data_IF_362114158292
#
_entry.id   IF_362114158292
#
_cell.length_a   1.000
_cell.length_b   1.000
_cell.length_c   1.000
_cell.angle_alpha   90.00
_cell.angle_beta   90.00
_cell.angle_gamma   90.00
#
_symmetry.space_group_name_H-M   'P 1'
#
loop_
_entity.id
_entity.type
_entity.pdbx_description
1 polymer ?
#
# COMPACT_ATOMS: atom_id res chain seq x y z
N UNK A 1 -4.98 27.24 6.67
CA UNK A 1 -5.97 26.11 6.97
C UNK A 1 -5.68 26.08 8.30
N UNK A 2 -6.90 25.41 9.07
CA UNK A 2 -6.83 25.41 10.24
C UNK A 2 -7.46 23.76 10.47
N UNK A 3 -6.58 23.00 11.38
CA UNK A 3 -6.55 21.83 11.73
C UNK A 3 -7.09 21.50 13.25
N UNK A 4 -8.20 20.49 13.32
CA UNK A 4 -8.05 20.12 15.19
C UNK A 4 -7.41 18.65 15.33
N UNK A 5 -6.99 18.81 16.68
CA UNK A 5 -6.63 17.63 16.58
C UNK A 5 -7.64 17.02 18.04
N UNK A 6 -7.45 15.63 18.37
CA UNK A 6 -7.90 15.09 19.41
C UNK A 6 -7.91 15.75 20.71
N UNK A 7 -8.41 16.39 21.36
CA UNK A 7 -7.99 17.35 22.69
C UNK A 7 -8.63 18.32 22.23
N UNK A 8 -9.32 19.27 21.72
CA UNK A 8 -9.96 20.59 21.00
C UNK A 8 -8.24 21.81 21.05
N UNK A 9 -7.14 21.03 20.56
CA UNK A 9 -5.62 21.81 20.43
C UNK A 9 -6.09 22.37 18.81
N UNK A 10 -6.26 23.46 18.72
CA UNK A 10 -6.14 23.99 16.86
C UNK A 10 -5.21 24.16 16.11
N UNK A 11 -4.28 23.26 15.40
CA UNK A 11 -3.19 23.99 14.48
C UNK A 11 -3.13 24.82 13.36
N UNK A 12 -2.43 25.68 13.58
CA UNK A 12 -2.92 26.83 12.42
C UNK A 12 -1.53 26.84 11.31
N UNK A 13 -1.79 26.19 10.33
CA UNK A 13 -0.92 26.29 8.66
C UNK A 13 -1.33 27.11 8.12
N UNK A 14 -1.13 28.85 8.46
CA UNK A 14 -1.63 29.54 7.71
C UNK A 14 -0.14 29.59 6.75
N UNK A 15 0.93 30.32 7.24
CA UNK A 15 1.92 30.22 6.99
C UNK A 15 2.85 28.93 6.50
N UNK A 16 2.05 27.69 6.43
CA UNK A 16 2.97 26.54 5.09
C UNK A 16 2.69 26.82 4.19
N UNK A 17 3.48 26.48 3.60
CA UNK A 17 3.18 26.21 1.80
C UNK A 17 2.58 25.07 1.69
N UNK A 18 1.99 24.61 0.28
CA UNK A 18 0.49 23.95 0.57
C UNK A 18 1.27 22.80 -0.34
N UNK A 19 2.53 22.45 -0.87
CA UNK A 19 3.03 21.32 -0.75
C UNK A 19 3.41 21.11 -0.14
N UNK A 20 4.17 21.10 1.07
CA UNK A 20 4.68 21.12 2.41
C UNK A 20 3.57 20.25 3.22
N UNK A 21 2.42 21.10 3.31
CA UNK A 21 1.00 20.54 4.33
C UNK A 21 0.74 19.31 3.35
N UNK A 22 0.38 19.14 2.02
CA UNK A 22 -0.05 17.93 0.85
C UNK A 22 0.75 16.87 1.42
N UNK A 23 2.41 16.83 1.58
CA UNK A 23 3.17 15.77 2.11
C UNK A 23 3.00 15.21 3.57
N UNK A 24 2.96 16.52 4.28
CA UNK A 24 2.36 15.81 5.93
C UNK A 24 1.15 15.17 6.19
N UNK A 25 0.02 15.73 5.28
CA UNK A 25 -1.58 14.83 5.45
C UNK A 25 -1.27 13.67 4.62
N UNK A 26 -0.52 13.82 3.58
CA UNK A 26 -0.38 11.89 3.02
C UNK A 26 0.32 11.41 4.14
N UNK A 27 1.54 11.73 4.19
CA UNK A 27 1.92 10.39 5.74
C UNK A 27 1.01 10.53 6.46
N UNK A 28 0.45 11.45 7.30
CA UNK A 28 -0.69 11.16 8.53
C UNK A 28 -1.88 10.12 8.24
N UNK A 29 -2.39 10.69 6.81
CA UNK A 29 -3.95 10.01 6.51
C UNK A 29 -2.73 8.29 6.39
N UNK A 30 -1.84 8.28 5.18
CA UNK A 30 -1.32 6.98 5.65
C UNK A 30 -1.22 5.66 6.73
N UNK A 31 -0.85 6.61 7.99
CA UNK A 31 -0.24 6.28 9.10
C UNK A 31 -1.49 5.77 10.15
N UNK A 32 -3.05 6.57 9.73
CA UNK A 32 -4.06 6.24 10.19
C UNK A 32 -4.93 5.18 9.77
N UNK A 33 -4.67 5.01 8.31
CA UNK A 33 -5.32 3.92 7.36
C UNK A 33 -4.14 1.84 7.75
N UNK A 34 -3.23 2.65 7.67
CA UNK A 34 -2.20 1.70 8.11
C UNK A 34 -2.94 0.95 9.78
N UNK A 35 -2.91 2.27 10.78
CA UNK A 35 -3.78 1.89 12.07
C UNK A 35 -4.68 0.97 12.16
N UNK A 36 -5.66 1.59 11.05
CA UNK A 36 -7.19 0.73 10.84
C UNK A 36 -7.01 -0.82 10.18
N UNK A 37 -5.86 -0.89 9.10
CA UNK A 37 -6.02 -1.88 8.41
C UNK A 37 -5.48 -2.77 9.23
N UNK A 38 -4.72 -2.72 9.92
CA UNK A 38 -3.71 -3.28 10.92
C UNK A 38 -4.67 -4.66 11.91
N UNK A 39 -5.47 -3.58 12.02
CA UNK A 39 -6.86 -4.26 13.35
C UNK A 39 -7.61 -4.92 12.46
N UNK A 40 -7.97 -4.59 11.13
CA UNK A 40 -9.05 -5.39 10.38
C UNK A 40 -7.80 -6.73 9.78
N UNK A 41 -7.11 -6.58 9.26
CA UNK A 41 -6.28 -8.12 9.13
C UNK A 41 -5.43 -8.48 10.36
N UNK A 42 -5.85 -9.58 10.88
CA UNK A 42 -5.43 -9.86 12.31
C UNK A 42 -3.95 -10.76 12.15
N UNK A 43 -3.77 -11.73 11.22
CA UNK A 43 -2.95 -12.52 10.92
C UNK A 43 -1.15 -11.82 10.30
N UNK A 44 -1.91 -10.52 9.36
CA UNK A 44 -1.11 -9.74 8.22
C UNK A 44 -1.12 -8.40 8.64
N UNK A 45 0.36 -7.65 8.36
CA UNK A 45 -0.53 -6.12 8.45
C UNK A 45 -0.99 -5.91 7.77
N UNK A 46 -0.95 -4.43 7.43
CA UNK A 46 -1.67 -3.95 6.21
C UNK A 46 -0.76 -3.74 4.80
N UNK A 47 0.76 -3.14 5.50
CA UNK A 47 1.72 -3.53 4.72
C UNK A 47 2.28 -4.82 3.88
N UNK A 48 1.90 -5.93 4.62
CA UNK A 48 2.29 -7.68 3.91
C UNK A 48 0.74 -7.68 3.00
N UNK A 49 -0.29 -7.13 3.58
CA UNK A 49 -1.71 -7.11 2.58
C UNK A 49 -1.30 -6.60 1.48
N UNK A 50 -0.91 -5.60 1.42
CA UNK A 50 -0.88 -4.18 -0.18
C UNK A 50 0.19 -5.29 -0.60
N UNK A 51 1.26 -5.61 0.05
CA UNK A 51 2.73 -6.36 -0.95
C UNK A 51 1.52 -7.77 -1.62
N UNK A 52 0.97 -8.70 -0.74
CA UNK A 52 0.28 -9.37 -1.69
C UNK A 52 -0.60 -9.03 -3.03
N UNK A 53 -1.67 -7.84 -2.58
CA UNK A 53 -1.93 -7.25 -3.71
C UNK A 53 -0.99 -6.72 -5.26
N UNK A 54 -0.29 -6.34 -4.71
CA UNK A 54 1.06 -6.11 -5.32
C UNK A 54 1.38 -7.19 -6.33
N UNK A 55 1.37 -8.47 -5.95
CA UNK A 55 1.76 -9.19 -6.58
C UNK A 55 0.63 -9.89 -7.02
N UNK A 56 -0.08 -9.77 -6.71
CA UNK A 56 -1.93 -10.00 -7.72
C UNK A 56 -1.43 -9.92 -8.80
N UNK A 57 -1.01 -8.08 -8.86
CA UNK A 57 -1.56 -7.33 -10.26
C UNK A 57 -0.40 -7.77 -11.19
N UNK A 58 0.30 -8.63 -11.15
CA UNK A 58 1.49 -9.28 -12.16
C UNK A 58 0.55 -10.37 -13.44
N UNK A 59 1.09 -10.51 -14.37
CA UNK A 59 -0.02 -11.32 -15.09
C UNK A 59 1.10 -12.50 -15.24
N UNK A 60 2.49 -12.20 -14.52
CA UNK A 60 3.37 -13.63 -14.51
C UNK A 60 3.94 -13.59 -13.14
N UNK A 61 4.53 -14.27 -12.56
CA UNK A 61 5.24 -14.93 -11.06
C UNK A 61 6.26 -13.38 -10.99
N UNK A 62 6.27 -12.04 -10.16
CA UNK A 62 7.49 -11.44 -10.67
C UNK A 62 8.49 -11.30 -9.34
N UNK A 63 9.15 -10.96 -10.12
CA UNK A 63 10.87 -11.15 -8.92
C UNK A 63 10.56 -9.75 -7.74
N UNK A 64 11.12 -10.22 -7.17
CA UNK A 64 11.70 -9.04 -5.91
C UNK A 64 11.70 -7.47 -6.02
N UNK A 65 12.52 -7.37 -7.11
CA UNK A 65 12.63 -6.02 -7.81
C UNK A 65 11.71 -5.36 -8.34
N UNK A 66 10.68 -6.23 -8.77
CA UNK A 66 9.62 -5.81 -9.68
C UNK A 66 8.22 -5.51 -8.48
N UNK A 67 8.24 -6.27 -7.77
CA UNK A 67 7.36 -6.33 -6.89
C UNK A 67 8.05 -4.94 -5.49
N UNK A 68 9.27 -4.35 -5.62
CA UNK A 68 9.69 -3.27 -4.81
C UNK A 68 9.49 -1.94 -5.56
N UNK A 69 9.30 -2.24 -6.64
CA UNK A 69 9.46 -0.90 -7.64
C UNK A 69 8.29 -0.24 -7.69
N UNK A 70 6.88 -1.70 -7.57
CA UNK A 70 5.25 -1.08 -7.56
C UNK A 70 4.84 -0.47 -5.95
N UNK A 71 5.62 -1.20 -5.56
CA UNK A 71 5.59 -0.90 -4.11
C UNK A 71 6.21 0.36 -3.47
N UNK A 72 7.13 0.98 -4.10
CA UNK A 72 8.17 2.12 -4.10
C UNK A 72 8.96 2.36 -2.44
N UNK A 73 9.70 0.88 -2.45
CA UNK A 73 10.28 0.32 -1.14
C UNK A 73 11.44 -0.25 -0.97
N UNK A 74 12.17 -0.15 -0.21
CA UNK A 74 13.43 -0.90 -0.52
C UNK A 74 13.33 -2.48 -0.77
N UNK A 75 14.12 -2.94 -1.97
CA UNK A 75 14.62 -4.57 -1.64
C UNK A 75 14.45 -5.19 -0.65
N UNK A 76 15.17 -4.70 0.60
CA UNK A 76 15.67 -5.52 1.60
C UNK A 76 13.64 -5.06 2.62
N UNK A 77 13.28 -3.89 2.60
CA UNK A 77 12.11 -3.87 3.19
C UNK A 77 10.86 -5.27 2.50
N UNK A 78 10.88 -5.43 1.41
CA UNK A 78 9.99 -6.23 0.42
C UNK A 78 10.77 -7.89 1.01
N UNK A 79 12.01 -7.77 0.89
CA UNK A 79 12.41 -9.50 1.60
C UNK A 79 12.81 -9.61 2.67
N UNK A 80 12.11 -9.05 3.64
CA UNK A 80 11.80 -9.31 4.95
C UNK A 80 10.46 -9.66 5.16
N UNK A 81 9.06 -8.74 4.27
CA UNK A 81 7.98 -9.17 4.40
C UNK A 81 7.58 -10.36 3.60
N UNK A 82 8.14 -10.58 2.49
CA UNK A 82 8.58 -11.82 2.08
C UNK A 82 8.57 -13.02 2.69
N UNK A 83 9.60 -13.16 3.54
CA UNK A 83 9.94 -13.71 4.69
C UNK A 83 9.00 -14.30 5.80
N UNK A 84 8.34 -13.16 5.91
CA UNK A 84 7.21 -13.60 6.68
C UNK A 84 6.40 -14.32 6.26
N UNK A 85 5.43 -14.19 5.35
CA UNK A 85 5.03 -14.36 4.55
C UNK A 85 4.90 -15.32 4.18
N UNK A 86 6.10 -15.72 3.32
CA UNK A 86 6.54 -17.31 3.11
C UNK A 86 6.42 -18.27 4.64
N UNK A 87 6.40 -17.78 5.57
CA UNK A 87 6.73 -18.55 6.98
C UNK A 87 4.74 -18.45 6.89
N UNK A 88 4.14 -17.84 7.14
CA UNK A 88 3.05 -18.15 7.07
C UNK A 88 2.00 -18.55 6.06
N UNK A 89 3.04 -19.53 5.11
CA UNK A 89 2.40 -19.90 3.69
C UNK A 89 1.67 -18.84 2.56
N UNK A 90 1.90 -17.55 3.24
CA UNK A 90 0.84 -17.06 1.70
C UNK A 90 1.49 -16.96 0.53
N UNK A 91 2.90 -16.68 0.65
CA UNK A 91 3.55 -16.86 -0.83
C UNK A 91 4.67 -17.94 -0.69
N UNK A 92 5.19 -18.10 -1.74
CA UNK A 92 6.49 -19.23 -2.39
C UNK A 92 7.30 -18.46 -2.59
N UNK A 93 8.34 -19.02 -2.55
CA UNK A 93 9.76 -18.39 -3.78
C UNK A 93 10.34 -19.59 -3.98
N UNK A 94 10.20 -18.88 -5.63
CA UNK A 94 10.47 -19.92 -6.53
C UNK A 94 11.90 -19.75 -7.94
N UNK A 95 12.73 -20.70 -7.83
CA UNK A 95 14.05 -20.75 -8.78
C UNK A 95 12.99 -19.81 -10.16
N UNK A 96 13.79 -18.97 -10.84
CA UNK A 96 13.27 -18.57 -12.03
C UNK A 96 13.83 -19.55 -12.77
N UNK A 97 12.87 -20.22 -14.02
CA UNK A 97 13.48 -21.39 -14.96
C UNK A 97 14.53 -21.07 -15.65
N UNK A 98 14.22 -19.44 -16.12
CA UNK A 98 15.27 -19.16 -17.49
C UNK A 98 16.66 -18.15 -16.63
N UNK A 99 16.58 -17.64 -15.10
CA UNK A 99 17.55 -17.38 -14.80
C UNK A 99 17.87 -17.57 -13.35
N UNK A 100 18.66 -18.49 -12.98
CA UNK A 100 19.01 -19.38 -11.68
C UNK A 100 19.34 -18.60 -10.45
N UNK A 101 19.61 -17.28 -10.89
CA UNK A 101 19.93 -16.05 -9.89
C UNK A 101 18.76 -15.01 -9.51
N UNK A 102 18.19 -15.56 -10.19
CA UNK A 102 16.51 -14.94 -9.37
C UNK A 102 15.63 -15.67 -9.14
N UNK A 103 14.63 -14.80 -8.32
CA UNK A 103 13.14 -15.34 -7.70
C UNK A 103 11.77 -15.21 -8.04
N UNK A 104 11.40 -15.94 -8.73
CA UNK A 104 9.72 -15.28 -8.38
C UNK A 104 9.03 -15.87 -7.45
N UNK A 105 8.20 -14.73 -7.42
CA UNK A 105 7.35 -14.94 -6.09
C UNK A 105 5.74 -15.33 -6.59
N UNK A 106 5.26 -16.24 -6.29
CA UNK A 106 3.95 -16.66 -6.07
C UNK A 106 2.91 -17.04 -5.05
N UNK A 107 1.52 -16.76 -5.32
CA UNK A 107 0.71 -16.71 -4.34
C UNK A 107 0.15 -18.31 -4.26
N UNK A 108 -0.49 -18.81 -2.84
CA UNK A 108 -0.22 -19.80 -2.67
C UNK A 108 -2.46 -19.69 -2.18
N UNK A 109 -2.78 -21.32 -2.19
CA UNK A 109 -3.91 -21.19 -2.05
C UNK A 109 -4.48 -20.61 -0.82
N UNK A 110 -3.71 -20.51 0.16
CA UNK A 110 -4.11 -19.94 1.39
C UNK A 110 -3.96 -18.24 1.61
N UNK A 111 -3.52 -17.50 0.17
CA UNK A 111 -3.76 -16.35 -0.29
C UNK A 111 -4.86 -16.12 -1.08
N UNK A 112 -5.31 -16.99 -2.00
CA UNK A 112 -6.88 -17.09 -2.43
C UNK A 112 -7.66 -16.91 -1.48
N UNK A 113 -7.67 -18.38 -0.42
CA UNK A 113 -8.76 -17.97 0.82
C UNK A 113 -8.86 -16.92 1.33
N UNK A 114 -7.80 -16.13 1.42
CA UNK A 114 -7.73 -14.45 2.17
C UNK A 114 -8.19 -13.70 1.64
N UNK A 115 -8.35 -13.63 0.64
CA UNK A 115 -8.52 -12.86 -0.50
C UNK A 115 -10.06 -12.71 -0.57
N UNK A 116 -10.71 -14.10 -0.62
CA UNK A 116 -12.18 -14.28 -0.85
C UNK A 116 -13.10 -13.95 0.64
N UNK A 117 -12.06 -14.27 1.46
CA UNK A 117 -12.72 -14.31 3.14
C UNK A 117 -12.82 -12.10 3.28
N UNK A 118 -12.02 -11.89 2.63
CA UNK A 118 -11.35 -10.27 2.77
C UNK A 118 -12.41 -9.76 2.08
N UNK A 119 -12.58 -9.48 0.98
CA UNK A 119 -12.92 -8.97 -0.39
C UNK A 119 -14.27 -8.34 0.14
N UNK A 120 -15.66 -8.56 0.18
CA UNK A 120 -16.55 -8.33 0.78
C UNK A 120 -16.30 -7.21 1.88
N UNK A 121 -15.53 -7.42 2.85
CA UNK A 121 -15.43 -6.65 4.33
C UNK A 121 -14.63 -5.41 4.10
N UNK A 122 -13.44 -5.45 2.92
CA UNK A 122 -12.58 -4.84 2.71
C UNK A 122 -13.72 -3.75 1.53
N UNK A 123 -13.77 -3.88 0.79
CA UNK A 123 -15.39 -3.22 0.14
C UNK A 123 -15.90 -2.35 1.28
N UNK A 124 -16.42 -2.91 2.15
CA UNK A 124 -17.49 -2.32 2.71
C UNK A 124 -16.92 -0.96 3.37
N UNK A 125 -15.58 -1.29 4.01
CA UNK A 125 -14.44 -0.43 4.63
C UNK A 125 -14.03 0.66 3.68
N UNK A 126 -13.91 0.46 2.08
CA UNK A 126 -13.53 1.32 1.40
C UNK A 126 -14.96 2.36 1.23
N UNK A 127 -15.85 1.90 0.86
CA UNK A 127 -17.22 2.57 0.71
C UNK A 127 -17.39 3.09 2.01
N UNK A 128 -17.25 2.97 2.99
CA UNK A 128 -17.61 3.75 4.53
C UNK A 128 -16.54 5.16 4.42
N UNK A 129 -15.26 4.64 4.15
CA UNK A 129 -14.06 5.54 3.73
C UNK A 129 -14.58 6.81 2.78
N UNK A 130 -14.34 6.27 1.55
CA UNK A 130 -14.95 7.03 0.25
C UNK A 130 -16.46 7.86 0.20
N UNK A 131 -16.88 7.41 1.08
CA UNK A 131 -18.90 8.26 1.22
C UNK A 131 -18.95 9.52 0.71
N UNK A 132 -17.73 10.51 1.46
CA UNK A 132 -17.56 11.73 1.35
C UNK A 132 -16.89 12.42 0.44
N UNK A 133 -16.60 11.62 -0.03
CA UNK A 133 -15.58 11.89 -1.46
C UNK A 133 -16.44 11.97 -3.00
N UNK A 134 -16.48 13.15 -3.53
CA UNK A 134 -16.90 12.75 -5.13
C UNK A 134 -16.51 12.38 -6.18
N UNK A 135 -17.01 11.35 -7.08
CA UNK A 135 -15.86 10.76 -8.37
C UNK A 135 -14.80 12.19 -9.41
N UNK A 136 -15.55 12.83 -9.10
CA UNK A 136 -14.24 14.06 -9.54
C UNK A 136 -13.41 14.36 -8.67
N UNK A 137 -13.72 14.33 -7.77
CA UNK A 137 -12.25 14.77 -6.45
C UNK A 137 -11.57 13.74 -6.33
N UNK A 138 -11.77 12.44 -6.25
CA UNK A 138 -11.04 11.24 -6.43
C UNK A 138 -10.71 11.26 -7.10
N UNK A 139 -11.02 11.33 -8.56
CA UNK A 139 -10.52 11.48 -10.01
C UNK A 139 -8.64 12.11 -9.95
N UNK A 140 -9.53 13.59 -9.67
CA UNK A 140 -8.39 14.99 -9.61
C UNK A 140 -7.42 14.48 -8.69
N UNK A 141 -7.89 13.76 -7.48
CA UNK A 141 -6.62 13.52 -6.39
C UNK A 141 -5.53 12.06 -6.82
N UNK A 142 -6.31 11.05 -7.55
CA UNK A 142 -5.79 10.13 -8.51
C UNK A 142 -4.51 10.80 -9.39
N UNK A 143 -4.93 11.39 -10.06
CA UNK A 143 -3.88 12.20 -11.13
C UNK A 143 -3.08 13.20 -10.39
N UNK A 144 -3.42 13.84 -9.60
CA UNK A 144 -2.47 14.46 -8.72
C UNK A 144 -1.24 13.92 -8.42
N UNK A 145 -1.53 12.76 -7.11
CA UNK A 145 -0.71 11.86 -6.95
C UNK A 145 0.35 11.21 -8.05
N UNK A 146 -0.44 10.66 -9.01
CA UNK A 146 0.69 10.21 -10.05
C UNK A 146 1.31 11.47 -10.85
N UNK A 147 1.01 11.94 -11.00
CA UNK A 147 1.98 13.22 -11.72
C UNK A 147 3.41 13.33 -10.64
N UNK A 148 2.86 13.78 -9.21
CA UNK A 148 3.66 14.28 -8.10
C UNK A 148 4.78 12.35 -8.32
N UNK A 149 4.11 11.26 -8.00
CA UNK A 149 4.69 10.04 -8.47
C UNK A 149 6.23 10.14 -9.59
N UNK A 150 5.41 10.30 -10.44
CA UNK A 150 6.16 10.09 -11.94
C UNK A 150 7.48 11.20 -11.54
N UNK A 151 7.20 12.62 -11.04
CA UNK A 151 8.30 12.99 -11.07
C UNK A 151 9.42 12.91 -9.80
N UNK A 152 9.11 12.10 -9.03
CA UNK A 152 9.57 11.54 -7.82
C UNK A 152 10.64 10.52 -8.41
N UNK A 153 10.26 9.56 -9.28
CA UNK A 153 10.82 8.40 -9.76
C UNK A 153 12.37 9.33 -11.46
N UNK A 154 11.54 10.69 -11.55
CA UNK A 154 12.94 11.37 -12.36
C UNK A 154 14.15 11.88 -11.33
N UNK A 155 13.51 12.31 -9.92
CA UNK A 155 14.46 12.82 -8.75
C UNK A 155 15.49 11.62 -8.29
N UNK A 156 15.34 10.40 -8.84
CA UNK A 156 16.29 9.45 -8.36
C UNK A 156 17.49 8.91 -9.14
#
# INVERSE_FOLDING_TARGET
>A
MKYKIAEGQEIDFKDMDNSFFLIGLLNEFMNRYQVLADRFFCEISWKQCFLLICINLFKEAPTLKEVSEIMGTSHQNVKQMLIRLEKLDYVRLETDPSDKRKQRITLTEKTKKFNEENDAPSQEIMNQLFSCVDKEELEITINTILKLDAQLKLMR
#
